data_IF_777650383195
#
_entry.id   IF_777650383195
#
_cell.length_a   1.000
_cell.length_b   1.000
_cell.length_c   1.000
_cell.angle_alpha   90.00
_cell.angle_beta   90.00
_cell.angle_gamma   90.00
#
_symmetry.space_group_name_H-M   'P 1'
#
loop_
_entity.id
_entity.type
_entity.pdbx_description
1 polymer ?
#
# COMPACT_ATOMS: atom_id res chain seq x y z
N UNK A 1 20.52 -23.15 -9.13
CA UNK A 1 20.62 -22.17 -8.31
C UNK A 1 19.74 -22.26 -7.37
N UNK A 2 20.41 -22.31 -5.49
CA UNK A 2 18.65 -22.17 -5.03
C UNK A 2 17.86 -21.01 -4.86
N UNK A 3 17.18 -21.11 -4.59
CA UNK A 3 15.88 -19.89 -4.92
C UNK A 3 15.42 -19.61 -3.34
N UNK A 4 15.45 -17.84 -3.69
CA UNK A 4 15.32 -17.04 -2.45
C UNK A 4 14.76 -17.31 -1.49
N UNK A 5 13.59 -18.41 -1.36
CA UNK A 5 12.92 -19.22 -0.51
C UNK A 5 11.54 -17.94 -0.02
N UNK A 6 11.14 -17.53 -0.95
CA UNK A 6 9.50 -16.84 -0.47
C UNK A 6 8.61 -17.89 -0.40
N UNK A 7 7.49 -16.99 0.85
CA UNK A 7 6.91 -17.85 1.15
C UNK A 7 5.71 -18.44 -0.24
N UNK A 8 4.83 -18.83 0.24
CA UNK A 8 3.83 -19.33 -0.94
C UNK A 8 3.14 -18.53 -1.55
N UNK A 9 2.98 -17.35 -0.54
CA UNK A 9 2.29 -16.00 -1.39
C UNK A 9 2.84 -15.22 -0.33
N UNK A 10 3.27 -13.85 -1.30
CA UNK A 10 3.94 -12.67 -0.50
C UNK A 10 2.39 -11.37 -1.13
N UNK A 11 1.23 -11.07 0.27
CA UNK A 11 0.93 -10.01 -0.13
C UNK A 11 0.86 -8.62 0.13
N UNK A 12 0.90 -7.61 -0.48
CA UNK A 12 1.55 -6.29 -0.43
C UNK A 12 0.60 -5.03 -0.32
N UNK A 13 0.57 -4.32 0.47
CA UNK A 13 -0.21 -2.80 0.32
C UNK A 13 0.03 -2.32 -1.14
N UNK A 14 -0.48 -1.36 -1.44
CA UNK A 14 -0.35 -1.02 -2.80
C UNK A 14 0.53 0.72 -2.54
N UNK A 15 -0.19 1.35 -2.48
CA UNK A 15 0.07 2.92 -1.85
C UNK A 15 1.15 2.85 -0.73
N UNK A 16 2.67 2.94 -1.34
CA UNK A 16 3.62 3.66 -0.22
C UNK A 16 4.43 2.13 -0.07
N UNK A 17 3.93 1.45 -0.73
CA UNK A 17 4.09 -0.29 -0.70
C UNK A 17 5.00 -0.61 -2.11
N UNK A 18 3.86 -1.30 -2.81
CA UNK A 18 4.93 -0.93 -4.58
C UNK A 18 5.04 -0.13 -5.05
N UNK A 19 4.15 0.80 -5.21
CA UNK A 19 3.89 1.94 -5.83
C UNK A 19 3.88 3.36 -5.45
N UNK A 20 4.91 4.23 -5.66
CA UNK A 20 5.07 5.84 -5.15
C UNK A 20 3.68 6.58 -5.85
N UNK A 21 2.77 6.25 -4.97
CA UNK A 21 1.28 7.11 -5.99
C UNK A 21 1.40 8.76 -5.43
N UNK A 22 2.33 9.25 -4.59
CA UNK A 22 2.18 10.47 -3.69
C UNK A 22 2.18 11.45 -4.86
N UNK A 23 3.38 11.73 -5.69
CA UNK A 23 3.00 12.36 -7.19
C UNK A 23 1.30 12.84 -7.59
N UNK A 24 0.83 11.56 -7.54
CA UNK A 24 -0.83 11.34 -8.79
C UNK A 24 -1.49 12.74 -7.50
N UNK A 25 -1.13 11.99 -6.32
CA UNK A 25 -1.86 12.10 -5.10
C UNK A 25 -2.13 13.82 -5.12
N UNK A 26 -0.60 14.63 -5.45
CA UNK A 26 0.06 15.69 -4.85
C UNK A 26 -0.75 16.96 -5.70
N UNK A 27 -0.41 16.03 -7.27
CA UNK A 27 -1.24 17.08 -8.26
C UNK A 27 -2.92 17.14 -8.03
N UNK A 28 -3.48 15.94 -7.53
CA UNK A 28 -5.12 15.73 -7.28
C UNK A 28 -5.08 16.70 -6.09
N UNK A 29 -4.57 16.91 -5.09
CA UNK A 29 -4.69 17.93 -3.77
C UNK A 29 -4.35 19.21 -4.34
N UNK A 30 -3.01 19.71 -5.41
CA UNK A 30 -3.21 20.70 -5.53
C UNK A 30 -3.92 21.75 -7.18
N UNK A 31 -4.68 20.79 -7.41
CA UNK A 31 -6.26 21.18 -8.16
C UNK A 31 -7.31 21.54 -7.21
N UNK A 32 -7.68 20.88 -6.54
CA UNK A 32 -8.37 20.73 -5.03
C UNK A 32 -8.19 22.80 -4.44
N UNK A 33 -6.74 22.77 -4.81
CA UNK A 33 -6.13 24.09 -3.47
C UNK A 33 -6.32 25.30 -4.62
N UNK A 34 -5.33 25.16 -6.05
CA UNK A 34 -6.52 26.00 -6.96
C UNK A 34 -7.79 26.28 -7.22
N UNK A 35 -8.43 25.78 -7.30
CA UNK A 35 -10.01 25.46 -7.02
C UNK A 35 -10.58 26.35 -6.08
N UNK A 36 -9.82 26.39 -4.86
CA UNK A 36 -10.61 27.53 -4.01
C UNK A 36 -9.19 28.65 -3.54
N UNK A 37 -8.51 29.17 -5.06
CA UNK A 37 -7.38 30.25 -4.89
C UNK A 37 -6.52 29.80 -3.70
N UNK A 38 -6.21 28.75 -3.05
CA UNK A 38 -4.79 28.74 -2.29
C UNK A 38 -3.75 28.20 -3.04
N UNK A 39 -2.29 28.80 -2.22
CA UNK A 39 -1.14 28.22 -3.23
C UNK A 39 -1.21 26.59 -3.09
N UNK A 40 -0.03 26.35 -4.14
CA UNK A 40 0.09 24.66 -3.95
C UNK A 40 0.72 24.22 -3.07
N UNK A 41 0.45 23.20 -2.26
CA UNK A 41 1.37 22.05 -1.72
C UNK A 41 2.37 21.89 -1.90
N UNK A 42 3.80 21.81 -1.33
CA UNK A 42 4.80 20.77 -1.89
C UNK A 42 5.04 19.31 -1.37
N UNK A 43 5.52 18.58 -1.89
CA UNK A 43 5.27 17.04 -1.82
C UNK A 43 5.47 16.29 -0.88
N UNK A 44 6.85 17.43 0.09
CA UNK A 44 7.44 16.79 1.36
C UNK A 44 6.16 17.04 2.23
N UNK A 45 5.41 17.88 2.31
CA UNK A 45 4.25 18.31 3.45
C UNK A 45 2.86 17.14 3.27
N UNK A 46 2.81 16.59 1.62
CA UNK A 46 1.65 15.72 1.83
C UNK A 46 2.40 13.95 1.74
N UNK A 47 3.36 14.26 1.24
CA UNK A 47 3.49 12.92 1.06
C UNK A 47 3.69 11.84 2.54
N UNK A 48 3.72 12.33 3.76
CA UNK A 48 3.35 11.48 4.79
C UNK A 48 2.33 11.14 5.51
N UNK A 49 1.43 11.79 4.47
CA UNK A 49 -0.26 11.65 4.84
C UNK A 49 -1.01 10.85 3.69
N UNK A 50 -0.19 10.41 2.85
CA UNK A 50 -0.52 9.13 1.43
C UNK A 50 -1.17 7.92 2.21
N UNK A 51 -0.69 7.40 3.34
CA UNK A 51 -1.14 5.66 3.76
C UNK A 51 -2.02 6.26 4.63
N UNK A 52 -2.49 6.91 5.63
CA UNK A 52 -3.52 7.93 6.00
C UNK A 52 -4.49 7.96 4.93
N UNK A 53 -4.43 7.69 3.58
CA UNK A 53 -5.86 7.89 2.61
C UNK A 53 -6.45 9.41 2.50
N UNK A 54 -7.38 9.38 1.59
CA UNK A 54 -7.95 10.74 1.61
C UNK A 54 -8.53 11.55 2.27
N UNK A 55 -8.78 10.93 3.38
CA UNK A 55 -9.54 12.31 4.35
C UNK A 55 -8.30 12.85 4.87
N UNK A 56 -7.28 12.71 5.82
CA UNK A 56 -5.77 13.29 6.65
C UNK A 56 -5.24 13.99 5.05
N UNK A 57 -5.34 13.15 3.96
CA UNK A 57 -4.61 14.37 2.84
C UNK A 57 -5.28 15.68 2.43
N UNK A 58 -6.80 15.35 2.74
CA UNK A 58 -7.60 16.65 2.84
C UNK A 58 -7.16 17.29 3.84
N UNK A 59 -7.23 17.11 5.26
CA UNK A 59 -6.77 17.60 6.46
C UNK A 59 -5.39 18.23 6.13
N UNK A 60 -4.29 17.96 5.67
CA UNK A 60 -3.44 18.43 5.53
C UNK A 60 -3.14 19.73 4.56
N UNK A 61 -3.98 19.33 3.19
CA UNK A 61 -4.24 20.29 2.84
C UNK A 61 -4.49 21.72 2.94
N UNK A 62 -6.07 21.43 3.86
CA UNK A 62 -6.58 22.59 4.43
C UNK A 62 -6.72 22.66 5.78
N UNK A 63 -6.01 23.19 6.35
CA UNK A 63 -5.97 22.87 8.05
C UNK A 63 -6.61 23.78 8.60
N UNK A 64 -7.21 24.65 8.07
CA UNK A 64 -7.97 25.70 8.22
C UNK A 64 -9.40 24.74 8.64
N UNK A 65 -9.86 23.72 8.12
CA UNK A 65 -11.05 22.67 8.46
C UNK A 65 -10.61 22.01 9.87
N UNK A 66 -9.68 22.06 10.33
CA UNK A 66 -9.10 22.00 11.73
C UNK A 66 -9.76 20.22 11.88
N UNK A 67 -9.43 19.18 10.87
CA UNK A 67 -9.71 18.39 10.58
C UNK A 67 -10.85 18.17 10.35
N UNK A 68 -12.00 18.99 10.08
CA UNK A 68 -13.58 18.55 9.90
C UNK A 68 -13.30 18.94 7.83
N UNK A 69 -13.29 17.02 7.60
CA UNK A 69 -13.54 16.76 6.07
C UNK A 69 -14.50 16.62 5.71
N UNK A 70 -15.70 17.28 5.12
CA UNK A 70 -16.65 17.12 4.30
C UNK A 70 -16.79 15.62 3.62
N UNK A 71 -17.75 14.70 3.52
CA UNK A 71 -17.92 13.74 3.11
C UNK A 71 -17.62 14.67 1.27
N UNK A 72 -18.53 15.27 1.09
CA UNK A 72 -18.39 16.19 -0.22
C UNK A 72 -16.65 16.51 -1.22
N UNK A 73 -15.56 16.75 -0.09
CA UNK A 73 -13.98 17.64 -0.12
C UNK A 73 -14.04 15.74 -0.71
N UNK A 74 -14.22 14.61 0.19
CA UNK A 74 -13.69 13.02 -0.09
C UNK A 74 -13.81 12.71 -1.83
N UNK A 75 -15.33 13.03 -2.14
CA UNK A 75 -15.74 12.40 -3.11
C UNK A 75 -14.91 13.35 -4.60
N UNK A 76 -15.01 14.31 -4.05
CA UNK A 76 -13.89 15.77 -5.08
C UNK A 76 -12.83 15.12 -5.38
N UNK A 77 -11.69 14.64 -4.33
CA UNK A 77 -10.52 14.29 -4.44
C UNK A 77 -10.88 12.84 -4.96
N UNK A 78 -11.67 11.94 -4.80
CA UNK A 78 -11.51 10.79 -5.84
C UNK A 78 -11.55 11.11 -7.04
N UNK A 79 -12.61 11.57 -8.07
CA UNK A 79 -12.87 11.96 -8.46
C UNK A 79 -12.07 12.75 -9.44
N UNK A 80 -11.10 13.67 -8.94
CA UNK A 80 -9.91 14.44 -9.14
C UNK A 80 -8.64 13.28 -9.63
N UNK A 81 -8.56 12.39 -8.44
CA UNK A 81 -7.86 11.60 -8.03
C UNK A 81 -7.69 10.38 -9.79
N UNK A 82 -9.06 9.76 -10.50
CA UNK A 82 -8.88 8.96 -10.91
C UNK A 82 -8.44 10.15 -11.75
N UNK A 83 -8.62 11.15 -12.41
CA UNK A 83 -8.56 11.46 -13.23
C UNK A 83 -7.02 11.65 -13.42
N UNK A 84 -5.82 12.32 -12.56
CA UNK A 84 -4.58 11.83 -12.32
C UNK A 84 -4.25 10.50 -12.17
N UNK A 85 -4.70 10.00 -11.99
CA UNK A 85 -4.29 8.36 -11.43
C UNK A 85 -3.41 7.54 -12.42
N UNK A 86 -1.85 7.34 -12.19
CA UNK A 86 -0.61 6.94 -12.95
C UNK A 86 -0.05 7.67 -14.00
N UNK A 87 -0.40 8.83 -13.83
CA UNK A 87 0.49 9.78 -14.94
C UNK A 87 1.47 10.00 -14.48
N UNK A 88 1.87 10.03 -12.82
CA UNK A 88 3.13 10.28 -12.02
C UNK A 88 3.95 9.85 -11.55
N UNK A 89 2.82 8.58 -10.66
CA UNK A 89 3.26 7.36 -10.17
C UNK A 89 4.35 6.40 -10.39
N UNK A 90 4.93 6.34 -9.71
CA UNK A 90 5.16 4.61 -10.84
C UNK A 90 5.90 3.77 -9.36
N UNK A 91 6.15 2.41 -9.46
CA UNK A 91 6.90 1.22 -8.90
C UNK A 91 8.00 2.22 -7.98
N UNK A 92 8.39 1.60 -6.46
CA UNK A 92 9.54 1.87 -5.61
C UNK A 92 10.34 0.89 -6.53
N UNK A 93 11.94 1.46 -6.63
CA UNK A 93 13.15 1.28 -6.93
C UNK A 93 13.46 -0.54 -6.68
N UNK A 94 13.53 -1.24 -7.38
CA UNK A 94 13.15 -2.78 -7.21
C UNK A 94 12.04 -3.24 -6.77
N UNK A 95 11.19 -2.84 -7.14
CA UNK A 95 9.60 -3.90 -6.96
C UNK A 95 9.43 -4.36 -8.42
N UNK A 96 10.39 -3.82 -9.47
CA UNK A 96 9.73 -4.89 -10.49
C UNK A 96 10.91 -6.68 -10.76
N UNK A 97 12.00 -5.83 -10.16
CA UNK A 97 13.16 -6.76 -10.01
C UNK A 97 12.72 -8.03 -8.66
N UNK A 98 11.78 -7.39 -7.69
CA UNK A 98 11.07 -8.58 -6.34
C UNK A 98 10.04 -9.16 -7.13
N UNK A 99 9.26 -8.18 -7.40
CA UNK A 99 7.93 -9.43 -8.32
C UNK A 99 8.55 -10.15 -9.38
N UNK A 100 9.41 -9.96 -10.14
CA UNK A 100 9.68 -11.15 -10.87
C UNK A 100 10.68 -12.08 -9.83
N UNK A 101 11.31 -11.97 -8.96
CA UNK A 101 12.13 -12.84 -8.35
C UNK A 101 11.33 -14.26 -7.38
N UNK A 102 9.77 -13.83 -6.78
CA UNK A 102 8.94 -14.14 -6.14
C UNK A 102 8.29 -15.23 -6.82
N UNK A 103 8.52 -14.72 -8.83
CA UNK A 103 7.63 -15.83 -9.65
C UNK A 103 8.48 -16.68 -10.11
N UNK A 104 9.63 -16.07 -9.95
CA UNK A 104 10.73 -17.06 -10.72
C UNK A 104 11.34 -18.10 -9.29
N UNK A 105 11.05 -17.83 -8.33
CA UNK A 105 10.98 -18.68 -7.27
C UNK A 105 9.74 -19.85 -6.95
N UNK A 106 8.93 -19.39 -7.80
CA UNK A 106 7.62 -20.36 -7.81
C UNK A 106 6.51 -19.70 -7.17
N UNK A 107 6.86 -19.09 -6.50
CA UNK A 107 5.80 -18.12 -5.30
C UNK A 107 4.66 -17.17 -6.17
N UNK A 108 4.04 -16.84 -5.14
CA UNK A 108 2.53 -16.11 -5.82
C UNK A 108 2.68 -14.67 -5.03
N UNK A 109 2.28 -13.27 -5.43
CA UNK A 109 1.92 -12.38 -4.96
C UNK A 109 0.76 -11.67 -5.28
N UNK A 110 0.26 -10.73 -4.43
CA UNK A 110 -1.12 -10.16 -4.30
C UNK A 110 -1.15 -8.82 -3.81
N UNK A 111 -2.11 -8.52 -4.40
CA UNK A 111 -2.17 -6.66 -3.40
C UNK A 111 -3.77 -6.81 -2.72
N UNK A 112 -2.89 -6.47 -1.20
CA UNK A 112 -4.38 -5.66 -0.63
C UNK A 112 -4.38 -4.42 0.27
N UNK A 113 -5.02 -3.74 -0.48
CA UNK A 113 -4.80 -2.11 -0.16
C UNK A 113 -6.03 -1.80 0.34
N UNK A 114 -6.41 -0.29 1.17
CA UNK A 114 -7.48 0.96 1.38
C UNK A 114 -7.59 1.41 0.18
N UNK A 115 -6.96 1.03 -0.73
CA UNK A 115 -7.38 2.43 -1.85
C UNK A 115 -8.12 1.37 -2.30
N UNK A 116 -9.37 2.67 -2.91
CA UNK A 116 -10.87 1.71 -3.62
C UNK A 116 -10.34 1.02 -4.81
N UNK A 117 -11.28 -0.19 -4.83
CA UNK A 117 -10.88 -1.19 -5.63
C UNK A 117 -10.94 -0.51 -7.41
N UNK A 118 -11.96 0.08 -7.57
CA UNK A 118 -11.71 0.41 -8.85
C UNK A 118 -10.56 1.20 -9.48
N UNK A 119 -10.36 2.32 -8.27
CA UNK A 119 -8.47 3.12 -8.74
C UNK A 119 -7.59 2.03 -8.95
N UNK A 120 -7.61 1.18 -7.94
CA UNK A 120 -6.55 0.07 -7.89
C UNK A 120 -6.49 -0.53 -9.48
N UNK A 121 -7.33 -1.43 -9.71
CA UNK A 121 -8.19 -2.04 -10.67
C UNK A 121 -7.75 -0.81 -12.23
N UNK A 122 -7.45 0.20 -12.32
CA UNK A 122 -7.08 1.22 -13.14
C UNK A 122 -5.23 1.57 -13.54
N UNK A 123 -5.36 1.14 -12.21
CA UNK A 123 -3.39 1.84 -12.41
C UNK A 123 -2.89 0.32 -12.82
N UNK A 124 -3.13 -0.81 -12.37
CA UNK A 124 -2.34 -2.25 -12.23
C UNK A 124 -2.20 -2.53 -14.13
N UNK A 125 -3.19 -2.05 -14.65
CA UNK A 125 -2.69 -2.37 -16.61
C UNK A 125 -1.42 -1.48 -17.34
N UNK A 126 -1.48 -0.38 -15.85
CA UNK A 126 -0.27 0.60 -16.64
C UNK A 126 0.83 0.13 -16.00
N UNK A 127 1.26 -0.71 -15.13
CA UNK A 127 2.43 -1.39 -14.70
C UNK A 127 2.77 -2.52 -15.14
N UNK A 128 1.82 -3.15 -15.47
CA UNK A 128 1.73 -4.39 -16.33
C UNK A 128 1.56 -5.75 -14.98
N UNK A 129 0.71 -5.44 -13.63
CA UNK A 129 0.48 -6.08 -12.65
C UNK A 129 -1.00 -6.84 -12.87
N UNK A 130 -1.64 -6.11 -13.28
CA UNK A 130 -3.35 -7.08 -13.65
C UNK A 130 -3.17 -8.25 -14.37
N UNK A 131 -2.33 -9.10 -15.04
CA UNK A 131 -2.00 -10.54 -15.12
C UNK A 131 -1.31 -10.84 -14.10
N UNK A 132 -0.48 -10.53 -13.71
CA UNK A 132 0.53 -11.30 -13.20
C UNK A 132 0.21 -11.48 -10.86
N UNK A 133 -0.47 -9.83 -10.61
CA UNK A 133 -1.19 -10.39 -9.57
C UNK A 133 -1.99 -11.23 -8.93
N UNK A 134 -1.68 -12.21 -8.31
CA UNK A 134 -2.61 -13.84 -8.01
C UNK A 134 -3.85 -13.00 -7.50
N UNK A 135 -3.72 -11.89 -6.94
CA UNK A 135 -5.26 -11.50 -6.34
C UNK A 135 -5.36 -10.19 -6.14
N UNK A 136 -6.41 -9.08 -6.40
CA UNK A 136 -6.47 -7.87 -5.62
C UNK A 136 -7.80 -7.54 -5.00
N UNK A 137 -7.25 -7.08 -4.25
CA UNK A 137 -8.52 -6.65 -2.60
C UNK A 137 -8.44 -5.26 -2.36
N UNK A 138 -9.56 -4.42 -2.64
CA UNK A 138 -9.44 -3.34 -2.70
C UNK A 138 -10.11 -2.69 -0.98
N UNK A 139 -10.06 -1.43 -0.05
CA UNK A 139 -10.82 -1.25 0.77
C UNK A 139 -12.10 -0.85 0.58
N UNK A 140 -12.82 -1.56 -0.45
CA UNK A 140 -14.44 -1.64 -0.55
C UNK A 140 -14.73 -3.16 -1.38
N UNK A 141 -13.79 -3.94 -1.55
CA UNK A 141 -14.26 -5.11 -1.99
C UNK A 141 -14.85 -5.92 -1.11
N UNK A 142 -14.83 -5.45 0.36
CA UNK A 142 -15.17 -6.39 1.58
C UNK A 142 -16.06 -5.51 2.69
N UNK A 143 -16.90 -6.85 3.42
CA UNK A 143 -17.44 -5.45 4.46
C UNK A 143 -16.91 -4.87 5.22
N UNK A 144 -15.07 -5.31 5.15
CA UNK A 144 -14.21 -5.10 6.25
C UNK A 144 -12.93 -4.62 5.74
N UNK A 145 -11.64 -3.51 5.54
CA UNK A 145 -10.90 -3.17 5.39
C UNK A 145 -9.56 -3.44 6.64
N UNK A 146 -8.40 -3.06 5.71
CA UNK A 146 -7.05 -2.92 6.69
C UNK A 146 -7.72 -1.74 7.98
N UNK A 147 -7.48 -1.86 9.66
CA UNK A 147 -6.64 -3.21 10.15
C UNK A 147 -7.33 -4.21 10.58
N UNK A 148 -8.68 -4.60 9.83
CA UNK A 148 -9.49 -5.78 10.43
C UNK A 148 -8.76 -7.15 9.20
N UNK A 149 -8.95 -8.16 9.75
CA UNK A 149 -7.77 -9.15 9.35
C UNK A 149 -8.84 -9.79 8.10
N UNK A 150 -9.62 -9.42 7.73
CA UNK A 150 -10.58 -10.29 6.32
C UNK A 150 -10.40 -10.15 5.53
N UNK A 151 -9.52 -9.10 5.23
CA UNK A 151 -8.90 -8.81 3.87
C UNK A 151 -8.00 -9.84 3.61
N UNK A 152 -6.77 -10.00 4.55
CA UNK A 152 -5.99 -10.94 4.31
C UNK A 152 -6.44 -12.11 4.82
N UNK A 153 -7.25 -12.80 5.69
CA UNK A 153 -7.91 -13.99 5.42
C UNK A 153 -8.52 -14.08 3.89
N UNK A 154 -9.42 -13.41 3.68
CA UNK A 154 -9.67 -13.62 2.16
C UNK A 154 -9.21 -14.12 1.04
N UNK A 155 -7.90 -13.23 0.59
CA UNK A 155 -6.84 -13.50 -0.44
C UNK A 155 -6.18 -14.76 0.31
N UNK A 156 -5.67 -14.87 1.49
CA UNK A 156 -4.84 -16.65 1.43
C UNK A 156 -6.02 -18.12 0.99
N UNK A 157 -7.66 -17.82 2.05
CA UNK A 157 -8.62 -18.50 1.22
C UNK A 157 -8.68 -18.56 -0.19
N UNK A 158 -9.17 -17.47 -0.53
CA UNK A 158 -9.47 -17.37 -2.19
C UNK A 158 -8.60 -18.12 -3.06
N UNK A 159 -7.08 -18.24 -2.67
CA UNK A 159 -6.04 -18.84 -3.41
C UNK A 159 -5.68 -20.11 -2.77
N UNK A 160 -6.30 -20.47 -1.97
CA UNK A 160 -6.07 -21.76 -1.05
C UNK A 160 -4.77 -22.25 -0.83
N UNK A 161 -4.02 -20.80 0.25
CA UNK A 161 -3.01 -20.88 1.30
C UNK A 161 -3.08 -20.87 2.41
N UNK A 162 -2.58 -21.66 3.07
CA UNK A 162 -2.89 -21.33 4.08
C UNK A 162 -2.32 -19.99 5.35
N UNK A 163 -2.61 -19.48 6.01
CA UNK A 163 -2.04 -18.07 6.75
C UNK A 163 -0.39 -18.69 7.09
N UNK A 164 -0.16 -19.81 7.23
CA UNK A 164 1.10 -19.97 8.29
C UNK A 164 2.08 -19.86 7.24
N UNK A 165 1.43 -19.92 5.62
CA UNK A 165 2.13 -19.84 4.41
C UNK A 165 2.35 -18.41 3.25
N UNK A 166 1.95 -17.52 3.97
CA UNK A 166 1.46 -15.76 3.89
C UNK A 166 2.83 -15.07 4.52
N UNK A 167 2.91 -14.56 3.92
CA UNK A 167 3.42 -13.09 4.60
C UNK A 167 2.64 -11.94 4.07
N UNK A 168 2.24 -11.13 4.68
CA UNK A 168 1.93 -9.48 4.28
C UNK A 168 3.35 -8.61 4.34
N UNK A 169 3.24 -7.88 3.65
CA UNK A 169 4.32 -6.47 3.66
C UNK A 169 3.61 -5.32 3.57
N UNK A 170 3.75 -4.14 4.45
CA UNK A 170 3.36 -3.18 4.24
C UNK A 170 3.72 -1.69 5.10
N UNK A 171 3.30 -0.33 4.96
CA UNK A 171 4.04 0.65 5.72
C UNK A 171 3.20 1.53 6.35
N UNK A 172 2.09 1.12 6.94
CA UNK A 172 0.78 1.78 8.19
C UNK A 172 0.52 0.61 9.09
N UNK A 173 0.76 1.19 9.86
CA UNK A 173 0.28 0.33 10.87
C UNK A 173 -1.02 -0.70 11.23
N UNK A 174 -1.88 -0.06 10.34
CA UNK A 174 -3.04 -1.09 9.92
C UNK A 174 -2.45 -2.30 8.88
N UNK A 175 -1.56 -2.00 8.36
CA UNK A 175 -1.27 -3.30 7.73
C UNK A 175 -0.69 -4.56 8.78
N UNK A 176 0.19 -4.02 9.27
CA UNK A 176 0.60 -5.05 10.61
C UNK A 176 -0.32 -4.86 11.48
N UNK A 177 -1.31 -4.72 11.40
CA UNK A 177 -2.47 -4.72 12.81
C UNK A 177 -3.68 -5.80 12.68
N UNK A 178 -3.45 -5.44 10.08
CA UNK A 178 -4.22 -6.57 9.99
C UNK A 178 -3.79 -7.68 9.80
N UNK A 179 -2.03 -7.96 9.89
CA UNK A 179 -1.38 -9.78 9.35
C UNK A 179 -1.63 -9.84 10.86
N UNK A 180 -1.24 -9.29 12.20
CA UNK A 180 -1.39 -9.71 13.55
C UNK A 180 -2.14 -10.43 13.62
N UNK A 181 -3.49 -9.78 13.34
CA UNK A 181 -5.18 -10.16 13.66
C UNK A 181 -5.45 -10.79 13.04
N UNK A 182 -5.38 -11.53 11.69
CA UNK A 182 -4.69 -12.80 10.78
C UNK A 182 -4.36 -13.88 10.80
N UNK A 183 -3.29 -13.66 11.98
CA UNK A 183 -2.00 -14.32 12.28
C UNK A 183 -1.48 -15.05 11.34
N UNK A 184 -1.13 -13.80 10.60
CA UNK A 184 0.13 -13.88 9.22
C UNK A 184 0.99 -13.02 9.53
N UNK A 185 2.32 -13.57 9.14
CA UNK A 185 3.75 -12.76 9.46
C UNK A 185 3.97 -11.79 8.55
N UNK A 186 4.41 -10.42 8.87
CA UNK A 186 4.13 -8.97 8.42
C UNK A 186 5.46 -8.84 8.33
N UNK A 187 5.92 -7.75 7.17
CA UNK A 187 7.07 -6.88 7.31
C UNK A 187 6.97 -6.08 7.02
N UNK A 188 7.50 -5.33 8.19
CA UNK A 188 7.19 -3.54 7.56
C UNK A 188 8.34 -2.51 6.47
N UNK A 189 7.34 -2.32 5.74
CA UNK A 189 7.96 -1.23 4.63
C UNK A 189 8.92 -0.20 4.89
N UNK A 190 10.18 0.47 5.45
CA UNK A 190 10.35 2.14 6.09
C UNK A 190 10.46 2.63 4.89
N UNK A 191 10.51 2.27 3.84
CA UNK A 191 10.80 3.05 2.30
C UNK A 191 9.41 3.83 2.33
N UNK A 192 8.32 3.68 2.93
CA UNK A 192 6.90 4.26 2.55
C UNK A 192 6.12 5.50 3.31
N UNK A 193 5.18 5.77 3.54
CA UNK A 193 5.07 7.18 3.60
C UNK A 193 4.58 7.21 5.24
N UNK A 194 5.10 8.03 6.26
CA UNK A 194 5.23 7.61 7.50
C UNK A 194 4.81 8.95 8.06
N UNK A 195 4.26 9.90 8.99
CA UNK A 195 4.26 10.88 9.65
C UNK A 195 5.30 10.67 10.60
N UNK A 196 5.98 12.02 11.03
CA UNK A 196 6.92 11.89 12.21
C UNK A 196 7.27 11.12 13.43
N UNK A 197 5.61 11.00 13.74
CA UNK A 197 5.91 10.61 15.12
C UNK A 197 4.98 8.81 15.10
N UNK A 198 4.79 8.64 13.64
CA UNK A 198 4.74 6.90 13.86
C UNK A 198 5.95 6.35 14.07
N UNK A 199 6.10 5.51 14.77
CA UNK A 199 6.94 4.31 15.33
C UNK A 199 7.05 3.04 14.56
N UNK A 200 7.71 3.17 13.73
CA UNK A 200 7.13 1.50 13.20
C UNK A 200 8.01 0.03 14.74
N UNK A 201 9.12 0.21 15.07
CA UNK A 201 9.53 -0.34 15.89
C UNK A 201 8.55 -1.04 17.02
N UNK A 202 7.57 -0.56 17.56
CA UNK A 202 6.16 -0.53 18.43
C UNK A 202 4.98 -0.97 17.45
N UNK A 203 5.07 -0.85 15.76
CA UNK A 203 3.80 -1.63 15.37
C UNK A 203 3.79 -3.18 15.29
N UNK A 204 4.77 -3.89 16.38
CA UNK A 204 4.50 -5.30 15.91
C UNK A 204 4.84 -6.55 15.10
N UNK A 205 5.67 -6.13 13.74
CA UNK A 205 6.17 -6.65 12.67
C UNK A 205 7.01 -7.51 12.93
N UNK A 206 6.83 -8.45 12.32
CA UNK A 206 7.82 -9.79 12.62
C UNK A 206 9.58 -8.95 12.09
N UNK A 207 8.97 -8.44 11.19
CA UNK A 207 10.63 -8.02 10.51
C UNK A 207 10.45 -6.36 10.00
N UNK A 208 11.69 -5.52 10.16
CA UNK A 208 11.55 -4.00 9.16
C UNK A 208 12.86 -3.99 8.50
N UNK A 209 12.06 -3.46 6.77
CA UNK A 209 12.97 -3.45 5.92
C UNK A 209 12.83 -2.06 5.86
N UNK A 210 14.60 -1.49 4.71
CA UNK A 210 14.67 -0.25 4.78
C UNK A 210 14.41 -0.05 3.21
N UNK A 211 14.58 -0.62 2.45
CA UNK A 211 14.47 -0.76 1.07
C UNK A 211 14.24 -2.10 0.54
N UNK A 212 13.16 -2.11 -0.93
CA UNK A 212 12.70 -2.90 -1.52
C UNK A 212 13.44 -4.25 -0.90
N UNK A 213 15.07 -3.61 -2.01
CA UNK A 213 16.01 -5.07 -2.13
C UNK A 213 16.17 -5.96 -1.23
N UNK A 214 16.10 -4.91 -0.11
CA UNK A 214 16.01 -6.21 1.23
C UNK A 214 15.07 -7.13 1.65
N UNK A 215 13.92 -6.64 0.83
CA UNK A 215 13.34 -8.15 0.25
C UNK A 215 14.14 -9.56 -0.38
N UNK A 216 14.74 -9.00 -1.19
CA UNK A 216 15.37 -10.34 -2.27
C UNK A 216 16.76 -10.99 -0.75
N UNK A 217 16.72 -10.66 0.02
CA UNK A 217 17.79 -11.19 1.30
C UNK A 217 17.08 -12.80 1.39
N UNK A 218 17.93 -13.69 1.08
CA UNK A 218 17.43 -15.23 1.53
C UNK A 218 16.97 -15.33 2.99
N UNK A 219 18.07 -14.58 3.61
CA UNK A 219 17.78 -14.68 5.51
C UNK A 219 16.29 -13.85 6.16
N UNK A 220 15.77 -12.53 5.46
CA UNK A 220 14.65 -12.39 5.75
C UNK A 220 13.35 -13.84 5.91
N UNK A 221 13.59 -14.09 4.17
CA UNK A 221 12.41 -15.28 4.91
C UNK A 221 12.68 -16.98 5.09
N UNK A 222 14.01 -17.12 5.50
CA UNK A 222 13.80 -17.80 6.43
C UNK A 222 13.60 -17.66 8.14
N UNK A 223 13.77 -16.19 8.18
CA UNK A 223 13.31 -16.18 9.74
C UNK A 223 11.78 -16.05 10.10
N UNK A 224 10.83 -15.86 8.89
CA UNK A 224 9.70 -16.07 9.07
C UNK A 224 8.96 -17.13 8.16
N UNK A 225 9.64 -18.23 8.23
CA UNK A 225 9.25 -19.36 7.62
C UNK A 225 9.26 -20.43 9.08
#
# INVERSE_FOLDING_TARGET
MSGIGFPKLVLFDLDGTLLDSAPDMLATVNRMRAARGAAPMPLEALRPHVSKGSRAMSAAAFPELAGEVAPEMIREFLDLYEEELGRSSAPFDGVDALLAAIEADGARWGIVTNKPEYLARQVLPRLGWDTRSAILIGGDSLPQRKPHPLPLQHAAAELGVAIADCVYVGDDQRDIDAARSAGMRSVVALWGYRLDDDDPAHWGGDALVHHVRGLLEPALWAALT
#
